data_IF_637521681123
#
_entry.id   IF_637521681123
#
_cell.length_a   1.000
_cell.length_b   1.000
_cell.length_c   1.000
_cell.angle_alpha   90.00
_cell.angle_beta   90.00
_cell.angle_gamma   90.00
#
_symmetry.space_group_name_H-M   'P 1'
#
loop_
_entity.id
_entity.type
_entity.pdbx_description
1 polymer ?
#
# COMPACT_ATOMS: atom_id res chain seq x y z
N UNK A 1 -3.05 -18.71 -3.33
CA UNK A 1 -3.91 -17.83 -4.30
C UNK A 1 -3.22 -17.72 -5.78
N UNK A 2 -2.09 -17.50 -6.10
CA UNK A 2 -1.87 -17.58 -7.68
C UNK A 2 -1.57 -18.97 -8.15
N UNK A 3 -0.85 -19.72 -7.24
CA UNK A 3 -1.13 -21.15 -7.33
C UNK A 3 -2.54 -21.64 -7.66
N UNK A 4 -3.62 -21.57 -6.81
CA UNK A 4 -5.15 -21.80 -7.42
C UNK A 4 -5.72 -21.14 -8.82
N UNK A 5 -5.00 -19.68 -8.74
CA UNK A 5 -5.57 -19.38 -10.04
C UNK A 5 -5.13 -19.34 -11.34
N UNK A 6 -3.98 -19.96 -11.18
CA UNK A 6 -3.32 -21.37 -12.42
C UNK A 6 -3.65 -22.39 -12.56
N UNK A 7 -4.15 -23.21 -11.26
CA UNK A 7 -4.81 -24.53 -11.46
C UNK A 7 -6.24 -24.12 -11.81
N UNK A 8 -7.13 -23.55 -11.42
CA UNK A 8 -8.43 -22.75 -12.50
C UNK A 8 -8.34 -21.48 -13.55
N UNK A 9 -7.34 -21.46 -14.19
CA UNK A 9 -7.26 -21.03 -15.28
C UNK A 9 -7.73 -19.34 -15.36
N UNK A 10 -7.61 -19.10 -13.94
CA UNK A 10 -8.07 -17.80 -13.56
C UNK A 10 -6.85 -16.35 -13.67
N UNK A 11 -7.51 -15.48 -14.19
CA UNK A 11 -6.22 -14.62 -14.41
C UNK A 11 -5.56 -13.99 -12.99
N UNK A 12 -4.08 -13.79 -13.21
CA UNK A 12 -3.40 -13.61 -11.43
C UNK A 12 -2.83 -12.45 -11.69
N UNK A 13 -3.39 -11.33 -12.20
CA UNK A 13 -2.71 -9.94 -12.25
C UNK A 13 -3.77 -9.21 -11.70
N UNK A 14 -3.31 -8.27 -10.83
CA UNK A 14 -3.93 -7.12 -10.49
C UNK A 14 -3.67 -6.99 -8.98
N UNK A 15 -4.23 -6.08 -8.20
CA UNK A 15 -4.08 -6.40 -6.82
C UNK A 15 -4.81 -7.11 -6.06
N UNK A 16 -3.96 -7.03 -4.61
CA UNK A 16 -4.53 -8.41 -3.94
C UNK A 16 -5.96 -8.66 -3.74
N UNK A 17 -6.17 -7.52 -3.24
CA UNK A 17 -7.95 -7.03 -3.47
C UNK A 17 -8.86 -7.68 -4.69
N UNK A 18 -8.03 -7.41 -5.98
CA UNK A 18 -8.77 -7.41 -7.31
C UNK A 18 -8.84 -9.33 -7.74
N UNK A 19 -7.42 -9.75 -7.05
CA UNK A 19 -7.28 -11.28 -7.28
C UNK A 19 -8.42 -11.90 -6.04
N UNK A 20 -8.20 -11.66 -5.08
CA UNK A 20 -9.29 -12.18 -3.92
C UNK A 20 -10.50 -11.99 -4.38
N UNK A 21 -11.70 -11.10 -4.61
CA UNK A 21 -12.60 -10.83 -5.31
C UNK A 21 -12.96 -11.75 -6.72
N UNK A 22 -12.07 -12.13 -7.47
CA UNK A 22 -12.04 -12.83 -8.69
C UNK A 22 -11.97 -14.05 -8.08
N UNK A 23 -11.34 -14.73 -6.94
CA UNK A 23 -11.57 -16.27 -6.60
C UNK A 23 -12.71 -16.05 -5.96
N UNK A 24 -13.22 -15.10 -5.11
CA UNK A 24 -14.34 -15.31 -4.13
C UNK A 24 -15.39 -15.13 -5.60
N UNK A 25 -15.64 -14.86 -6.69
CA UNK A 25 -16.74 -14.42 -7.19
C UNK A 25 -16.90 -16.05 -8.12
N UNK A 26 -15.59 -16.78 -8.63
CA UNK A 26 -15.73 -17.72 -9.19
C UNK A 26 -15.77 -19.14 -8.35
N UNK A 27 -15.74 -18.96 -7.08
CA UNK A 27 -16.36 -20.12 -6.18
C UNK A 27 -17.60 -19.46 -5.67
N UNK A 28 -18.31 -18.88 -5.83
CA UNK A 28 -20.25 -18.43 -5.77
C UNK A 28 -20.78 -18.53 -6.78
N UNK A 29 -20.28 -18.51 -7.90
CA UNK A 29 -20.77 -18.41 -9.23
C UNK A 29 -19.81 -19.19 -10.69
N UNK A 30 -19.25 -19.65 -10.20
CA UNK A 30 -18.38 -20.31 -11.40
C UNK A 30 -18.12 -19.44 -12.44
N UNK A 31 -18.14 -18.20 -12.66
CA UNK A 31 -17.99 -16.75 -13.47
C UNK A 31 -16.19 -16.70 -13.69
N UNK A 32 -15.81 -16.28 -14.29
CA UNK A 32 -14.47 -15.89 -14.56
C UNK A 32 -14.25 -14.27 -14.99
N UNK A 33 -14.15 -13.86 -14.09
CA UNK A 33 -14.28 -12.32 -14.26
C UNK A 33 -12.47 -11.86 -14.88
N UNK A 34 -12.58 -11.29 -16.21
CA UNK A 34 -11.53 -10.94 -16.63
C UNK A 34 -10.66 -9.71 -16.47
N UNK A 35 -9.53 -9.53 -16.21
CA UNK A 35 -8.40 -8.52 -15.84
C UNK A 35 -9.19 -7.48 -15.92
N UNK A 36 -9.48 -6.76 -15.56
CA UNK A 36 -9.25 -5.31 -15.98
C UNK A 36 -8.39 -4.79 -17.26
N UNK A 37 -8.68 -3.79 -18.33
CA UNK A 37 -7.63 -3.40 -18.87
C UNK A 37 -6.87 -2.95 -18.88
N UNK A 38 -5.49 -4.12 -18.80
CA UNK A 38 -4.30 -2.99 -18.25
C UNK A 38 -4.16 -1.69 -19.22
N UNK A 39 -4.08 -0.66 -17.94
CA UNK A 39 -3.98 0.73 -18.50
C UNK A 39 -2.79 0.76 -19.44
N UNK A 40 -3.12 1.33 -20.66
CA UNK A 40 -1.57 1.21 -21.93
C UNK A 40 -0.75 2.11 -21.03
N UNK A 41 0.70 1.32 -20.78
CA UNK A 41 1.82 1.93 -21.02
C UNK A 41 1.94 3.18 -21.67
N UNK A 42 1.25 4.17 -21.71
CA UNK A 42 1.93 5.40 -22.46
C UNK A 42 3.55 5.76 -21.86
N UNK A 43 4.39 5.43 -22.44
CA UNK A 43 5.68 5.71 -23.11
C UNK A 43 5.18 7.64 -22.66
N UNK A 44 5.37 8.09 -21.42
CA UNK A 44 5.45 9.55 -21.50
C UNK A 44 6.69 10.06 -22.10
N UNK A 45 6.89 11.00 -23.07
CA UNK A 45 7.71 11.36 -24.02
C UNK A 45 8.91 11.46 -23.00
N UNK A 46 10.11 11.10 -23.52
CA UNK A 46 10.94 12.02 -23.39
C UNK A 46 11.38 13.05 -23.04
N UNK A 47 10.74 14.47 -22.63
CA UNK A 47 10.84 15.33 -22.31
C UNK A 47 11.64 15.70 -21.10
N UNK A 48 13.41 15.27 -21.13
CA UNK A 48 14.23 15.35 -20.34
C UNK A 48 14.35 17.04 -19.22
N UNK A 49 13.09 17.29 -19.61
CA UNK A 49 13.19 18.42 -18.44
C UNK A 49 13.04 18.23 -17.24
N UNK A 50 14.09 18.76 -16.46
CA UNK A 50 14.79 18.16 -14.78
C UNK A 50 13.31 18.64 -14.46
N UNK A 51 13.06 17.82 -13.10
CA UNK A 51 12.15 17.77 -12.38
C UNK A 51 12.00 19.21 -11.47
N UNK A 52 10.96 19.93 -11.24
CA UNK A 52 11.20 21.41 -10.73
C UNK A 52 9.91 21.12 -9.61
N UNK A 53 10.17 21.85 -8.93
CA UNK A 53 8.77 22.26 -7.53
C UNK A 53 7.79 22.82 -8.61
N UNK A 54 8.17 23.27 -9.58
CA UNK A 54 6.25 23.65 -10.24
C UNK A 54 6.43 22.57 -11.77
N UNK A 55 7.00 21.03 -11.41
CA UNK A 55 6.15 20.22 -12.05
C UNK A 55 4.82 19.72 -11.60
N UNK A 56 4.16 19.43 -12.54
CA UNK A 56 2.36 18.83 -12.13
C UNK A 56 2.65 17.75 -12.18
N UNK A 57 1.75 17.43 -11.13
CA UNK A 57 1.54 15.58 -10.58
C UNK A 57 0.42 15.41 -12.57
N UNK A 58 0.61 14.29 -13.13
CA UNK A 58 -0.46 13.87 -13.63
C UNK A 58 -1.16 12.83 -13.50
N UNK A 59 -1.88 12.30 -14.16
CA UNK A 59 -3.06 11.38 -14.05
C UNK A 59 -2.02 9.63 -14.28
N UNK A 60 -1.07 9.87 -14.51
CA UNK A 60 -0.24 8.36 -14.59
C UNK A 60 0.97 8.61 -13.94
N UNK A 61 1.13 9.42 -12.65
CA UNK A 61 2.57 9.85 -11.94
C UNK A 61 2.90 8.69 -11.61
N UNK A 62 4.09 8.40 -11.53
CA UNK A 62 4.89 7.42 -11.10
C UNK A 62 6.15 7.74 -10.00
N UNK A 63 5.67 7.51 -8.59
CA UNK A 63 7.10 7.06 -7.96
C UNK A 63 8.51 6.34 -8.36
N UNK A 64 9.04 7.05 -9.56
CA UNK A 64 10.09 6.28 -9.55
C UNK A 64 11.26 6.82 -9.01
N UNK A 65 12.62 6.37 -9.64
CA UNK A 65 13.92 6.51 -8.55
C UNK A 65 14.16 8.15 -9.44
N UNK A 66 13.99 8.66 -10.46
CA UNK A 66 14.25 10.37 -10.80
C UNK A 66 13.11 10.79 -10.02
N UNK A 67 11.82 10.39 -9.50
CA UNK A 67 10.98 11.52 -8.56
C UNK A 67 11.67 11.31 -7.13
N UNK A 68 12.21 10.42 -6.33
CA UNK A 68 12.91 9.66 -5.43
C UNK A 68 14.12 10.72 -5.30
N UNK A 69 14.72 10.95 -6.22
CA UNK A 69 16.33 11.67 -6.04
C UNK A 69 15.68 13.50 -5.95
N UNK A 70 14.90 13.75 -6.77
CA UNK A 70 14.38 15.18 -6.71
C UNK A 70 13.81 15.46 -5.49
N UNK A 71 12.74 14.52 -4.66
CA UNK A 71 12.26 14.75 -3.85
C UNK A 71 12.98 14.94 -2.44
N UNK A 72 14.37 13.85 -2.43
CA UNK A 72 15.30 13.35 -1.64
C UNK A 72 16.28 14.36 -1.41
N UNK A 73 16.13 15.40 -3.08
CA UNK A 73 17.46 16.54 -3.12
C UNK A 73 16.75 18.16 -2.02
N UNK A 74 15.39 17.60 -2.56
CA UNK A 74 14.58 18.68 -1.51
C UNK A 74 14.32 18.45 0.13
N UNK A 75 13.94 17.89 0.37
CA UNK A 75 13.44 17.00 1.81
C UNK A 75 14.34 16.49 2.32
N UNK A 76 15.12 15.76 2.07
CA UNK A 76 16.79 15.08 2.44
C UNK A 76 16.50 13.95 2.44
N UNK A 77 17.20 12.92 3.59
CA UNK A 77 17.36 11.64 3.14
C UNK A 77 16.70 10.68 3.94
N UNK A 78 15.70 11.53 4.82
CA UNK A 78 14.11 11.09 5.36
C UNK A 78 13.27 10.81 4.65
N UNK A 79 13.48 11.82 3.19
CA UNK A 79 12.49 11.47 2.43
C UNK A 79 11.57 9.81 2.34
N UNK A 80 10.68 9.22 2.09
CA UNK A 80 9.81 8.43 1.51
C UNK A 80 8.88 8.63 1.29
N UNK A 81 8.12 7.75 0.15
CA UNK A 81 7.21 7.69 -0.12
C UNK A 81 6.14 7.35 0.65
N UNK A 82 5.19 7.49 1.38
CA UNK A 82 4.01 7.02 1.99
C UNK A 82 2.85 6.49 1.35
N UNK A 83 1.93 5.90 2.05
CA UNK A 83 0.61 5.84 0.90
C UNK A 83 -0.14 6.69 1.15
N UNK A 84 -0.52 7.96 1.98
CA UNK A 84 -0.58 8.81 1.79
C UNK A 84 -0.28 10.03 1.03
N UNK A 85 0.98 9.52 1.14
CA UNK A 85 1.75 11.10 -0.42
C UNK A 85 1.61 10.19 -1.59
N UNK A 86 1.16 9.00 -1.80
CA UNK A 86 1.18 8.40 -2.64
C UNK A 86 -0.12 8.32 -3.01
N UNK A 87 -1.53 8.41 -2.54
CA UNK A 87 -2.79 8.77 -2.81
C UNK A 87 -2.89 10.10 -2.92
N UNK A 88 -2.40 11.22 -2.19
CA UNK A 88 -1.97 12.84 -2.56
C UNK A 88 -1.79 12.85 -4.16
N UNK A 89 -0.76 11.87 -4.81
CA UNK A 89 -0.27 12.30 -6.25
C UNK A 89 -1.67 11.56 -6.89
N UNK A 90 -2.48 10.43 -6.69
CA UNK A 90 -3.84 10.29 -7.42
C UNK A 90 -4.73 10.64 -7.52
N UNK A 91 -5.21 12.11 -6.39
CA UNK A 91 -6.53 12.74 -5.75
C UNK A 91 -5.92 14.13 -6.24
N UNK A 92 -4.91 14.34 -6.49
CA UNK A 92 -4.28 15.79 -6.78
C UNK A 92 -4.22 15.78 -8.22
N UNK A 93 -4.36 15.22 -9.33
CA UNK A 93 -3.56 15.90 -10.92
C UNK A 93 -4.24 17.29 -10.68
N UNK A 94 -2.86 17.83 -11.51
CA UNK A 94 -2.89 19.17 -11.55
C UNK A 94 -2.18 19.99 -10.75
N UNK A 95 -1.53 19.31 -9.29
CA UNK A 95 -1.25 20.11 -8.06
C UNK A 95 0.58 19.85 -8.75
N UNK A 96 1.29 21.05 -7.52
CA UNK A 96 2.53 20.84 -8.48
C UNK A 96 3.41 20.01 -7.19
N UNK A 97 4.57 19.93 -7.46
CA UNK A 97 5.90 18.98 -6.47
C UNK A 97 5.85 19.92 -5.46
N UNK A 98 5.71 20.72 -5.18
CA UNK A 98 5.69 22.27 -4.15
C UNK A 98 4.58 21.65 -2.97
N UNK A 99 3.57 21.48 -3.96
CA UNK A 99 1.84 20.90 -3.14
C UNK A 99 2.47 19.98 -2.65
N UNK A 100 3.31 18.71 -3.53
CA UNK A 100 3.48 17.28 -2.52
C UNK A 100 4.25 17.67 -1.56
N UNK A 101 5.22 18.45 -1.57
CA UNK A 101 6.32 18.71 -0.59
C UNK A 101 5.77 19.11 0.63
N UNK A 102 4.94 19.97 0.35
CA UNK A 102 4.44 20.57 1.93
C UNK A 102 3.10 19.25 1.93
N UNK A 103 2.45 18.94 1.49
CA UNK A 103 1.72 17.87 2.13
C UNK A 103 2.69 17.03 3.01
N UNK A 104 4.40 16.83 2.58
CA UNK A 104 4.99 15.77 3.31
C UNK A 104 5.25 15.81 4.57
N UNK A 105 5.81 16.89 4.15
CA UNK A 105 5.87 18.07 5.71
C UNK A 105 5.17 17.97 6.99
N UNK A 106 3.26 18.50 6.54
CA UNK A 106 2.24 18.39 7.03
C UNK A 106 1.80 16.45 7.81
N UNK A 107 2.03 16.07 7.00
CA UNK A 107 2.28 14.89 7.20
C UNK A 107 3.61 13.84 8.24
N UNK A 108 4.55 14.34 8.32
CA UNK A 108 5.45 14.68 9.12
C UNK A 108 5.31 14.80 10.74
N UNK A 109 4.51 16.09 11.02
CA UNK A 109 3.95 16.98 11.52
C UNK A 109 2.59 15.48 12.41
N UNK A 110 1.52 15.51 11.32
CA UNK A 110 0.75 14.74 12.15
C UNK A 110 1.17 13.32 12.34
N UNK A 111 2.14 12.92 12.06
CA UNK A 111 3.18 11.67 12.88
C UNK A 111 3.91 11.83 13.97
N UNK A 112 4.34 13.22 14.31
CA UNK A 112 4.89 13.52 15.98
C UNK A 112 3.90 13.54 17.02
N UNK A 113 2.40 13.62 16.49
CA UNK A 113 1.45 13.36 17.44
C UNK A 113 1.36 12.07 18.31
N UNK A 114 1.48 12.10 19.53
CA UNK A 114 1.67 10.96 20.11
C UNK A 114 0.24 10.42 19.46
N UNK A 115 -1.40 10.85 19.92
CA UNK A 115 -2.38 10.32 19.36
C UNK A 115 -3.21 10.19 17.84
N UNK A 116 -1.66 10.46 16.65
CA UNK A 116 -1.88 10.07 15.17
C UNK A 116 -1.69 8.68 15.27
N UNK A 117 -2.85 8.18 14.84
CA UNK A 117 -2.31 6.48 14.25
C UNK A 117 -3.01 6.39 12.88
N UNK A 118 -1.52 6.27 12.07
CA UNK A 118 -2.19 5.76 10.68
C UNK A 118 -3.01 4.87 10.49
N UNK A 119 -3.97 5.08 9.49
CA UNK A 119 -4.76 4.07 9.33
C UNK A 119 -3.93 2.67 8.11
N UNK A 120 -3.97 1.48 8.64
CA UNK A 120 -3.44 0.99 7.40
C UNK A 120 -4.25 0.17 6.78
N UNK A 121 -4.48 -0.12 5.71
CA UNK A 121 -5.46 0.19 4.31
C UNK A 121 -5.48 -1.91 4.04
N UNK A 122 -6.77 -1.85 3.56
CA UNK A 122 -7.19 -3.56 3.87
C UNK A 122 -6.34 -4.52 3.59
N UNK A 123 -5.26 -4.16 2.62
CA UNK A 123 -4.37 -5.15 1.91
C UNK A 123 -2.98 -5.65 3.08
N UNK A 124 -3.23 -4.57 3.48
CA UNK A 124 -1.59 -4.99 4.64
C UNK A 124 -2.04 -6.19 5.59
N UNK A 125 -2.81 -6.86 5.78
CA UNK A 125 -3.10 -7.90 6.84
C UNK A 125 -1.81 -8.02 7.96
N UNK A 126 -0.70 -8.49 7.49
CA UNK A 126 0.36 -8.62 8.29
C UNK A 126 0.52 -7.45 9.63
N UNK A 127 0.54 -6.69 9.01
CA UNK A 127 0.91 -5.23 9.36
C UNK A 127 -0.04 -4.73 10.26
N UNK A 128 -1.46 -5.15 10.55
CA UNK A 128 -2.21 -4.78 10.99
C UNK A 128 -2.16 -5.85 11.98
N UNK A 129 -2.47 -7.23 12.09
CA UNK A 129 -1.73 -8.46 12.97
C UNK A 129 -1.23 -8.00 13.73
N UNK A 130 0.06 -7.55 13.63
CA UNK A 130 1.52 -7.12 13.95
C UNK A 130 1.04 -5.71 15.05
N UNK A 131 0.44 -4.65 14.34
CA UNK A 131 0.10 -3.55 15.15
C UNK A 131 -0.98 -3.55 16.85
N UNK A 132 -1.88 -4.97 16.10
CA UNK A 132 -3.19 -4.84 16.84
C UNK A 132 -2.82 -6.32 17.91
N UNK A 133 -1.61 -7.25 18.11
CA UNK A 133 -0.92 -8.02 18.37
C UNK A 133 0.16 -7.05 19.72
N UNK A 134 0.78 -6.18 18.93
CA UNK A 134 1.63 -5.29 20.49
C UNK A 134 0.50 -4.29 21.25
N UNK A 135 -0.55 -3.72 20.55
CA UNK A 135 -1.61 -3.24 21.61
C UNK A 135 -2.13 -3.72 22.57
N UNK A 136 -1.97 -5.24 22.69
CA UNK A 136 -2.99 -6.18 23.41
C UNK A 136 -1.99 -5.92 24.37
N UNK A 137 -2.34 -5.67 25.89
CA UNK A 137 -1.77 -5.65 26.99
C UNK A 137 -1.28 -7.28 28.00
N UNK A 138 -2.21 -8.12 27.03
CA UNK A 138 -1.34 -9.50 27.36
C UNK A 138 0.00 -9.89 26.48
N UNK A 139 -0.08 -9.09 25.32
CA UNK A 139 1.35 -9.99 25.17
C UNK A 139 2.28 -8.37 25.36
N UNK A 140 2.47 -7.59 26.38
CA UNK A 140 3.78 -6.91 27.13
C UNK A 140 4.61 -7.54 27.05
N UNK A 141 5.98 -7.34 26.49
CA UNK A 141 7.29 -7.86 26.86
C UNK A 141 7.22 -8.92 25.36
N UNK A 142 6.38 -9.51 24.62
CA UNK A 142 6.48 -10.41 23.79
C UNK A 142 7.46 -9.81 22.44
N UNK A 143 8.17 -10.71 21.86
CA UNK A 143 8.98 -9.98 20.62
C UNK A 143 8.64 -9.83 19.12
N UNK A 144 9.37 -9.28 18.22
CA UNK A 144 8.62 -9.81 17.27
C UNK A 144 8.15 -11.14 16.65
N UNK A 145 9.57 -12.08 17.01
CA UNK A 145 9.72 -13.45 16.81
C UNK A 145 8.17 -13.72 16.95
N UNK A 146 7.96 -13.33 18.20
CA UNK A 146 6.05 -13.90 18.75
C UNK A 146 5.46 -13.53 18.12
N UNK A 147 5.13 -12.49 17.21
CA UNK A 147 4.20 -12.14 16.50
C UNK A 147 4.22 -12.57 15.33
N UNK A 148 5.09 -12.81 15.01
CA UNK A 148 6.02 -13.82 13.78
C UNK A 148 5.00 -15.04 13.35
N UNK A 149 5.40 -15.70 14.99
CA UNK A 149 4.74 -17.33 15.34
C UNK A 149 3.38 -17.47 15.22
N UNK A 150 2.53 -16.10 16.11
CA UNK A 150 1.10 -15.87 16.32
C UNK A 150 0.42 -15.63 15.00
N UNK A 151 1.08 -15.33 14.03
CA UNK A 151 0.46 -14.62 12.56
C UNK A 151 0.23 -15.90 11.70
N UNK A 152 1.81 -17.20 11.86
CA UNK A 152 2.03 -17.76 10.97
C UNK A 152 0.71 -18.75 11.40
N UNK A 153 0.51 -19.09 12.80
CA UNK A 153 -0.55 -20.04 13.81
C UNK A 153 -1.92 -19.66 13.04
N UNK A 154 -2.31 -18.04 12.81
CA UNK A 154 -3.64 -17.52 12.50
C UNK A 154 -3.99 -17.94 10.86
N UNK A 155 -2.68 -17.53 10.76
CA UNK A 155 -2.79 -17.29 8.54
C UNK A 155 -3.10 -18.96 8.33
N UNK A 156 -2.70 -20.30 9.14
CA UNK A 156 -2.74 -21.45 8.93
C UNK A 156 -4.59 -21.58 9.02
N UNK A 157 -5.29 -21.41 10.01
CA UNK A 157 -6.44 -21.12 10.03
C UNK A 157 -7.45 -21.23 9.14
N UNK A 158 -8.68 -21.49 8.77
CA UNK A 158 -9.74 -20.91 7.91
C UNK A 158 -9.94 -19.44 8.35
N UNK A 159 -10.18 -18.79 7.81
CA UNK A 159 -11.22 -17.63 8.44
C UNK A 159 -10.47 -16.53 8.15
N UNK A 160 -11.07 -15.42 9.00
CA UNK A 160 -10.27 -14.14 9.31
C UNK A 160 -8.89 -14.05 10.05
N UNK A 161 -7.55 -13.77 9.14
CA UNK A 161 -6.36 -13.22 9.54
C UNK A 161 -6.01 -11.80 10.61
N UNK A 162 -7.17 -11.63 11.29
CA UNK A 162 -7.51 -10.76 12.29
C UNK A 162 -7.11 -10.77 13.84
N UNK A 163 -6.49 -10.42 14.28
CA UNK A 163 -5.81 -10.42 15.66
C UNK A 163 -7.14 -10.79 16.84
N UNK A 164 -6.81 -11.78 17.36
CA UNK A 164 -8.08 -11.71 18.17
C UNK A 164 -7.26 -11.76 19.60
N UNK A 165 -7.36 -10.83 20.53
CA UNK A 165 -6.97 -10.99 21.86
C UNK A 165 -7.22 -12.22 22.85
N UNK A 166 -6.21 -12.85 23.54
CA UNK A 166 -6.57 -14.28 24.30
C UNK A 166 -6.17 -13.25 25.37
N UNK A 167 -7.72 -14.06 25.96
CA UNK A 167 -8.51 -13.68 26.87
C UNK A 167 -7.49 -14.28 28.39
#
# INVERSE_FOLDING_TARGET
MQEFCREYDLPTSGSKIEVTERIATFLTTGKILKNSPARKKQTLPSSYEPLSLQTLITENHRCSEEARAFFKEIIGAKFRFTVTLQNFFKENIGKTYEDAVTFWYEEQERKNDPSYKPNIGAQFEYNRFTRAFFQDPYNKGKTKVDAISAWNEIKSKPGSNVYEPKK
#
